data_IF_824727541823
#
_entry.id   IF_824727541823
#
_cell.length_a   1.000
_cell.length_b   1.000
_cell.length_c   1.000
_cell.angle_alpha   90.00
_cell.angle_beta   90.00
_cell.angle_gamma   90.00
#
_symmetry.space_group_name_H-M   'P 1'
#
loop_
_entity.id
_entity.type
_entity.pdbx_description
1 polymer ?
#
# COMPACT_ATOMS: atom_id res chain seq x y z
N UNK A 1 17.78 14.19 -21.52
CA UNK A 1 17.70 13.19 -20.43
C UNK A 1 16.76 13.65 -19.23
N UNK A 2 15.90 13.82 -19.10
CA UNK A 2 14.85 14.02 -17.86
C UNK A 2 14.86 12.70 -17.37
N UNK A 3 15.58 12.14 -16.50
CA UNK A 3 15.04 10.94 -15.58
C UNK A 3 13.33 11.08 -15.17
N UNK A 4 11.96 10.81 -15.47
CA UNK A 4 11.08 11.13 -14.99
C UNK A 4 11.36 10.33 -13.71
N UNK A 5 11.63 10.70 -12.51
CA UNK A 5 10.93 9.63 -11.11
C UNK A 5 9.42 9.21 -11.05
N UNK A 6 9.29 8.34 -11.36
CA UNK A 6 8.59 7.19 -12.01
C UNK A 6 7.80 6.81 -10.05
N UNK A 7 7.67 7.81 -9.55
CA UNK A 7 7.06 7.23 -8.44
C UNK A 7 5.59 7.66 -8.60
N UNK A 8 4.78 6.81 -8.50
CA UNK A 8 3.19 6.82 -8.38
C UNK A 8 3.69 8.09 -7.13
N UNK A 9 1.87 8.99 -7.61
CA UNK A 9 1.73 10.17 -6.85
C UNK A 9 0.95 8.90 -5.77
N UNK A 10 1.31 9.23 -4.57
CA UNK A 10 0.76 9.23 -3.08
C UNK A 10 -0.21 10.10 -2.48
N UNK A 11 -1.47 9.75 -2.11
CA UNK A 11 -2.28 10.21 -1.62
C UNK A 11 -1.74 10.53 0.11
N UNK A 12 -1.60 11.43 0.74
CA UNK A 12 -1.58 11.31 2.23
C UNK A 12 -2.80 11.40 2.48
N UNK A 13 -3.05 10.73 4.03
CA UNK A 13 -4.54 10.19 4.14
C UNK A 13 -3.88 10.09 5.70
N UNK A 14 -4.46 10.77 6.64
CA UNK A 14 -4.73 10.77 8.28
C UNK A 14 -6.11 10.49 8.45
N UNK A 15 -6.21 9.31 8.91
CA UNK A 15 -7.00 8.80 10.05
C UNK A 15 -7.27 9.27 11.63
N UNK A 16 -8.81 9.74 11.81
CA UNK A 16 -9.07 10.23 12.92
C UNK A 16 -9.85 9.07 13.75
N UNK A 17 -9.27 8.51 15.04
CA UNK A 17 -10.40 8.05 15.98
C UNK A 17 -10.36 9.28 17.36
N UNK A 18 -9.84 10.28 17.07
CA UNK A 18 -9.76 11.18 18.02
C UNK A 18 -10.46 13.02 17.93
N UNK A 19 -10.11 14.05 18.71
CA UNK A 19 -11.04 14.94 18.36
C UNK A 19 -9.81 16.05 17.55
N UNK A 20 -8.49 15.73 16.94
CA UNK A 20 -7.78 16.61 16.14
C UNK A 20 -8.54 16.29 14.77
N UNK A 21 -9.53 16.60 14.31
CA UNK A 21 -10.18 16.31 12.77
C UNK A 21 -9.57 18.02 12.07
N UNK A 22 -9.23 19.02 12.74
CA UNK A 22 -8.58 20.30 12.37
C UNK A 22 -7.10 19.74 11.80
N UNK A 23 -6.42 18.76 12.47
CA UNK A 23 -5.15 18.81 12.23
C UNK A 23 -5.19 18.00 11.13
N UNK A 24 -5.34 16.88 10.79
CA UNK A 24 -5.71 16.03 10.21
C UNK A 24 -6.26 16.70 8.82
N UNK A 25 -7.10 17.23 8.88
CA UNK A 25 -7.47 18.27 7.48
C UNK A 25 -6.35 19.25 7.33
N UNK A 26 -5.57 20.17 7.62
CA UNK A 26 -4.69 20.74 7.26
C UNK A 26 -3.49 20.04 6.71
N UNK A 27 -3.15 18.83 7.26
CA UNK A 27 -2.27 17.83 6.68
C UNK A 27 -2.95 16.92 5.12
N UNK A 28 -3.36 16.72 5.61
CA UNK A 28 -4.31 16.42 3.96
C UNK A 28 -4.07 17.65 3.15
N UNK A 29 -4.91 19.15 3.61
CA UNK A 29 -4.71 19.87 2.86
C UNK A 29 -2.90 20.37 1.80
N UNK A 30 -2.21 19.95 2.81
CA UNK A 30 -0.44 20.43 2.63
C UNK A 30 -0.20 19.12 2.09
N UNK A 31 -0.84 17.71 2.11
CA UNK A 31 -0.23 16.28 1.54
C UNK A 31 0.99 15.99 2.30
N UNK A 32 0.88 16.07 3.82
CA UNK A 32 1.73 15.46 4.51
C UNK A 32 1.74 15.95 5.91
N UNK A 33 2.50 14.96 6.78
CA UNK A 33 2.17 15.37 8.37
C UNK A 33 3.03 17.14 8.90
N UNK A 34 2.86 17.54 8.27
CA UNK A 34 3.48 19.14 8.31
C UNK A 34 3.21 19.71 9.78
N UNK A 35 2.00 19.62 10.25
CA UNK A 35 1.50 19.80 11.65
C UNK A 35 1.15 18.62 12.66
N UNK A 36 2.03 19.09 13.78
CA UNK A 36 0.90 17.81 15.24
C UNK A 36 0.05 18.01 16.29
N UNK A 37 -0.14 17.56 16.97
CA UNK A 37 -1.31 17.94 17.98
C UNK A 37 -0.67 19.08 18.76
N UNK A 38 0.84 19.03 19.12
CA UNK A 38 1.56 19.86 19.93
C UNK A 38 1.50 21.13 19.12
N UNK A 39 2.16 21.49 17.86
CA UNK A 39 1.88 22.48 17.20
C UNK A 39 0.82 23.58 16.91
N UNK A 40 -0.83 22.44 16.98
CA UNK A 40 -1.84 23.27 17.04
C UNK A 40 -2.29 23.47 18.45
N UNK A 41 -1.72 23.30 19.63
CA UNK A 41 -1.94 23.51 21.09
C UNK A 41 -1.32 24.93 21.14
N UNK A 42 0.10 24.85 20.80
CA UNK A 42 0.69 26.09 20.85
C UNK A 42 0.56 27.46 20.11
N UNK A 43 -0.31 27.01 19.03
CA UNK A 43 -1.04 27.81 18.23
C UNK A 43 -2.16 28.24 19.09
N UNK A 44 -2.90 27.77 19.18
CA UNK A 44 -4.15 27.98 19.81
C UNK A 44 -3.50 28.49 21.06
N UNK A 45 -3.05 28.37 21.72
CA UNK A 45 -2.41 28.86 22.53
C UNK A 45 -1.95 30.29 22.52
N UNK A 46 -1.29 30.16 21.54
CA UNK A 46 -0.80 31.77 21.17
C UNK A 46 -1.41 32.67 20.15
N UNK A 47 -2.87 32.32 19.96
CA UNK A 47 -4.23 33.31 19.56
C UNK A 47 -4.88 33.59 20.71
N UNK A 48 -5.08 32.41 21.75
CA UNK A 48 -6.01 32.86 23.08
C UNK A 48 -4.87 34.52 23.97
N UNK A 49 -3.92 34.14 23.63
CA UNK A 49 -2.54 35.23 24.55
C UNK A 49 -3.12 36.75 23.27
N UNK A 50 -3.35 36.36 22.58
CA UNK A 50 -3.70 37.67 21.20
C UNK A 50 -5.23 38.24 21.38
N UNK A 51 -6.06 37.39 21.45
CA UNK A 51 -7.10 37.97 21.61
C UNK A 51 -8.28 36.34 22.43
N UNK A 52 -8.12 37.12 24.09
CA UNK A 52 -8.26 36.29 25.30
C UNK A 52 -9.94 35.94 25.12
N UNK A 53 -10.73 36.71 23.85
CA UNK A 53 -12.08 36.14 23.72
C UNK A 53 -12.48 34.81 22.77
N UNK A 54 -11.29 33.75 22.58
CA UNK A 54 -10.85 32.61 21.76
C UNK A 54 -10.72 31.64 22.54
N UNK A 55 -11.06 30.71 22.64
CA UNK A 55 -10.86 29.46 24.11
C UNK A 55 -9.62 29.12 23.55
N UNK A 56 -8.87 29.21 24.68
CA UNK A 56 -7.42 28.00 25.07
C UNK A 56 -7.93 26.78 24.54
N UNK A 57 -6.89 26.26 24.21
CA UNK A 57 -6.81 24.42 23.85
C UNK A 57 -7.12 24.05 25.46
N UNK A 58 -6.53 24.42 26.29
CA UNK A 58 -6.95 23.89 27.68
C UNK A 58 -8.56 24.57 28.20
N UNK A 59 -9.12 25.49 27.25
CA UNK A 59 -10.65 25.24 27.82
C UNK A 59 -11.70 25.08 27.26
N UNK A 60 -11.09 24.13 25.77
CA UNK A 60 -11.66 23.20 25.23
C UNK A 60 -11.82 22.31 25.63
N UNK A 61 -13.04 21.56 26.51
CA UNK A 61 -13.31 19.91 27.08
C UNK A 61 -13.14 19.58 26.11
N UNK A 62 -13.77 19.23 25.32
CA UNK A 62 -13.68 18.85 23.90
C UNK A 62 -12.18 18.60 22.99
N UNK A 63 -11.44 19.40 23.23
CA UNK A 63 -10.25 19.16 22.57
C UNK A 63 -10.30 19.22 21.03
N UNK A 64 -11.38 19.96 20.87
CA UNK A 64 -11.26 20.12 18.73
C UNK A 64 -10.51 21.51 18.95
N UNK A 65 -9.96 21.87 17.71
CA UNK A 65 -9.65 23.00 17.45
C UNK A 65 -10.35 23.90 16.62
N UNK A 66 -10.41 24.94 16.84
CA UNK A 66 -11.36 26.13 16.21
C UNK A 66 -10.96 26.46 14.39
N UNK A 67 -12.12 27.16 13.85
CA UNK A 67 -11.70 27.51 12.60
C UNK A 67 -10.50 28.79 12.57
N UNK A 68 -10.13 29.65 13.68
CA UNK A 68 -9.02 30.35 13.62
C UNK A 68 -7.97 29.96 13.80
N UNK A 69 -7.35 28.78 14.31
CA UNK A 69 -6.53 27.53 14.84
C UNK A 69 -6.15 27.20 13.09
N UNK A 70 -7.12 27.07 12.29
CA UNK A 70 -6.68 26.40 11.02
C UNK A 70 -6.55 27.71 9.85
N UNK A 71 -7.47 28.37 10.04
CA UNK A 71 -6.93 30.02 9.67
C UNK A 71 -5.26 30.00 9.52
N UNK A 72 -5.11 30.33 10.93
CA UNK A 72 -3.85 30.76 11.36
C UNK A 72 -2.40 29.56 10.81
N UNK A 73 -2.48 28.27 11.24
CA UNK A 73 -2.05 27.56 10.67
C UNK A 73 -1.29 27.17 8.41
N UNK A 74 -2.50 27.25 8.02
CA UNK A 74 -2.46 28.18 6.67
C UNK A 74 -1.56 29.25 6.42
N UNK A 75 -1.87 30.27 7.25
CA UNK A 75 -1.45 31.38 7.02
C UNK A 75 0.09 31.01 6.96
N UNK A 76 0.59 30.25 7.91
CA UNK A 76 1.98 30.31 8.04
C UNK A 76 2.41 29.51 6.71
N UNK A 77 1.74 29.18 6.04
CA UNK A 77 2.36 28.62 4.72
C UNK A 77 1.98 29.16 3.49
N UNK A 78 1.48 30.56 3.83
CA UNK A 78 0.73 32.00 2.97
C UNK A 78 0.18 31.10 2.13
N UNK A 79 -1.12 30.16 3.06
CA UNK A 79 -2.19 30.10 2.51
C UNK A 79 -3.30 30.55 3.17
N UNK A 80 -4.23 31.23 2.84
CA UNK A 80 -5.94 31.85 3.13
C UNK A 80 -7.11 30.69 3.09
N UNK A 81 -7.85 30.90 4.11
CA UNK A 81 -8.82 30.39 3.95
C UNK A 81 -9.94 31.28 3.16
N UNK A 82 -11.07 31.49 2.76
CA UNK A 82 -12.08 32.33 2.14
C UNK A 82 -13.63 31.42 2.03
N UNK A 83 -14.54 31.65 2.97
CA UNK A 83 -15.91 31.13 2.69
C UNK A 83 -15.87 30.62 1.20
N UNK A 84 -16.55 29.44 0.24
CA UNK A 84 -16.57 29.74 -0.54
C UNK A 84 -18.18 30.41 -1.25
N UNK A 85 -17.69 31.19 -2.37
CA UNK A 85 -18.64 31.34 -3.10
C UNK A 85 -18.86 30.65 -4.41
N UNK A 86 -20.57 30.30 -4.87
CA UNK A 86 -20.55 29.35 -5.81
C UNK A 86 -20.54 29.52 -7.49
N UNK A 87 -19.78 31.05 -7.22
CA UNK A 87 -20.26 31.33 -8.59
C UNK A 87 -18.35 31.50 -9.28
N UNK A 88 -17.28 31.07 -8.01
CA UNK A 88 -16.20 30.81 -8.36
C UNK A 88 -15.32 29.54 -8.92
N UNK A 89 -13.93 30.26 -9.73
CA UNK A 89 -13.50 28.77 -10.42
C UNK A 89 -12.98 27.58 -8.78
N UNK A 90 -13.10 26.49 -9.45
CA UNK A 90 -12.46 25.25 -8.34
C UNK A 90 -10.97 25.63 -8.30
N UNK A 91 -10.69 26.23 -6.58
CA UNK A 91 -9.62 26.41 -6.35
C UNK A 91 -8.82 25.14 -6.15
N UNK A 92 -7.22 24.57 -5.55
CA UNK A 92 -6.97 23.22 -5.21
C UNK A 92 -7.49 23.02 -4.59
N UNK A 93 -7.76 23.70 -3.40
CA UNK A 93 -8.24 22.87 -2.27
C UNK A 93 -9.31 23.22 -1.65
N UNK A 94 -10.65 22.63 -1.02
CA UNK A 94 -11.43 23.12 -0.13
C UNK A 94 -11.53 22.57 1.34
N UNK A 95 -12.14 23.41 1.98
CA UNK A 95 -12.44 22.40 3.87
C UNK A 95 -13.77 22.47 3.61
N UNK A 96 -14.36 22.41 4.15
CA UNK A 96 -15.61 21.36 4.51
C UNK A 96 -15.67 20.92 6.01
N UNK A 97 -16.84 21.82 6.61
CA UNK A 97 -16.97 21.95 8.25
C UNK A 97 -18.61 21.60 8.53
N UNK A 98 -18.80 20.70 8.67
CA UNK A 98 -20.52 19.92 9.42
C UNK A 98 -20.55 19.57 10.87
N UNK A 99 -20.86 19.81 11.91
CA UNK A 99 -21.54 19.30 12.53
C UNK A 99 -20.40 18.59 13.64
N UNK A 100 -19.19 19.27 13.78
CA UNK A 100 -18.18 19.24 14.52
C UNK A 100 -17.38 18.10 13.55
N UNK A 101 -17.45 17.69 12.46
CA UNK A 101 -16.46 17.41 11.28
C UNK A 101 -16.04 17.84 10.32
N UNK A 102 -14.61 17.85 9.99
CA UNK A 102 -13.87 18.45 9.31
C UNK A 102 -13.78 17.31 8.01
N UNK A 103 -13.59 18.02 6.86
CA UNK A 103 -13.40 17.15 5.65
C UNK A 103 -12.35 18.22 4.73
N UNK A 104 -11.73 17.53 4.16
CA UNK A 104 -10.54 18.48 3.11
C UNK A 104 -10.92 17.52 1.88
N UNK A 105 -11.16 18.32 0.58
CA UNK A 105 -11.41 18.17 -0.63
C UNK A 105 -10.11 18.67 -1.58
N UNK A 106 -9.14 17.99 -2.06
CA UNK A 106 -8.26 18.40 -2.74
C UNK A 106 -8.23 17.93 -4.12
N UNK A 107 -7.74 18.88 -5.16
CA UNK A 107 -7.75 17.81 -6.23
C UNK A 107 -6.25 17.73 -6.34
N UNK A 108 -5.64 16.40 -7.02
CA UNK A 108 -4.17 15.93 -7.13
C UNK A 108 -3.97 15.13 -8.58
N UNK A 109 -3.40 15.57 -9.43
CA UNK A 109 -2.98 14.91 -10.87
C UNK A 109 -4.63 14.74 -11.91
N UNK A 110 -5.17 15.92 -11.72
CA UNK A 110 -6.34 16.33 -12.22
C UNK A 110 -7.41 15.41 -11.63
N UNK A 111 -7.32 14.51 -11.02
CA UNK A 111 -8.70 13.74 -10.02
C UNK A 111 -8.52 14.68 -8.39
N UNK A 112 -10.50 14.73 -8.23
CA UNK A 112 -11.09 15.05 -6.64
C UNK A 112 -10.79 14.42 -5.69
N UNK A 113 -10.46 14.54 -4.53
CA UNK A 113 -10.40 13.77 -3.80
C UNK A 113 -10.94 14.55 -2.39
N UNK A 114 -11.58 13.41 -1.41
CA UNK A 114 -12.32 13.68 -0.47
C UNK A 114 -11.01 13.08 0.60
N UNK A 115 -11.02 13.47 1.95
CA UNK A 115 -9.59 13.78 2.70
C UNK A 115 -10.96 13.62 4.00
N UNK A 116 -11.90 12.60 4.34
CA UNK A 116 -12.56 12.41 5.66
C UNK A 116 -12.02 11.53 6.82
N UNK A 117 -11.24 11.91 7.72
CA UNK A 117 -10.44 11.02 8.23
C UNK A 117 -11.26 10.01 9.28
N UNK A 118 -12.43 9.66 8.48
CA UNK A 118 -13.76 9.40 9.72
C UNK A 118 -13.12 7.50 8.36
N UNK A 119 -12.81 7.92 7.55
CA UNK A 119 -12.63 7.27 6.59
C UNK A 119 -11.10 6.45 6.55
N UNK A 120 -10.96 5.25 6.59
CA UNK A 120 -9.53 4.49 6.32
C UNK A 120 -8.53 4.93 4.87
N UNK A 121 -8.80 5.15 4.12
CA UNK A 121 -9.06 5.71 2.60
C UNK A 121 -9.62 7.40 2.38
N UNK A 122 -8.69 7.89 1.50
CA UNK A 122 -9.57 8.89 0.91
C UNK A 122 -10.55 8.23 -0.27
N UNK A 123 -11.79 9.34 -0.40
CA UNK A 123 -12.65 8.72 -1.21
C UNK A 123 -12.07 10.12 -3.22
N UNK A 124 -11.99 8.93 -4.09
CA UNK A 124 -11.92 9.64 -5.49
C UNK A 124 -13.52 10.07 -5.70
N UNK A 125 -13.67 11.75 -6.27
CA UNK A 125 -14.65 12.38 -6.65
C UNK A 125 -14.84 12.28 -8.41
N UNK A 126 -15.74 12.04 -8.39
CA UNK A 126 -15.92 11.98 -10.16
C UNK A 126 -15.59 13.97 -10.74
N UNK A 127 -14.70 13.97 -11.78
CA UNK A 127 -14.91 15.40 -12.20
C UNK A 127 -16.15 15.95 -12.73
N UNK A 128 -16.91 14.98 -13.47
CA UNK A 128 -18.12 15.36 -14.25
C UNK A 128 -19.44 15.10 -12.56
N UNK A 129 -19.68 16.13 -11.94
CA UNK A 129 -20.08 16.10 -10.77
C UNK A 129 -19.94 16.67 -9.56
N UNK A 130 -18.87 17.49 -9.81
CA UNK A 130 -18.00 17.96 -8.67
C UNK A 130 -19.04 18.89 -8.07
N UNK A 131 -19.32 19.95 -9.01
CA UNK A 131 -20.46 21.16 -8.83
C UNK A 131 -21.57 20.05 -8.13
N UNK A 132 -22.41 19.27 -8.25
CA UNK A 132 -23.42 18.41 -7.35
C UNK A 132 -23.01 18.05 -6.29
N UNK A 133 -21.28 17.63 -6.13
CA UNK A 133 -21.20 17.26 -5.11
C UNK A 133 -21.17 18.34 -3.70
N UNK A 134 -20.69 19.39 -4.33
CA UNK A 134 -20.29 20.91 -3.54
C UNK A 134 -21.95 21.26 -3.37
N UNK A 135 -22.86 21.25 -4.15
CA UNK A 135 -24.71 21.57 -4.09
C UNK A 135 -25.12 20.49 -2.90
N UNK A 136 -24.63 19.14 -3.39
CA UNK A 136 -25.30 18.77 -2.05
C UNK A 136 -24.65 18.39 -0.30
N UNK A 137 -23.40 19.01 -0.43
CA UNK A 137 -22.86 19.56 0.76
C UNK A 137 -23.27 20.88 1.37
N UNK A 138 -23.41 21.52 0.32
CA UNK A 138 -24.25 22.91 1.20
C UNK A 138 -25.95 22.73 0.94
N UNK A 139 -26.03 21.83 0.75
CA UNK A 139 -27.90 21.23 1.22
C UNK A 139 -27.89 21.01 2.31
N UNK A 140 -27.23 19.77 2.45
CA UNK A 140 -26.68 19.01 3.76
C UNK A 140 -26.34 19.90 4.77
N UNK A 141 -26.10 21.41 5.04
CA UNK A 141 -25.77 22.62 5.63
C UNK A 141 -24.11 22.76 6.02
N UNK A 142 -23.23 21.83 5.37
CA UNK A 142 -22.52 22.14 5.39
C UNK A 142 -21.65 23.86 4.99
N UNK A 143 -20.47 23.95 5.81
CA UNK A 143 -19.86 25.14 5.59
C UNK A 143 -18.25 24.85 4.87
N UNK A 144 -18.65 25.71 3.09
CA UNK A 144 -17.47 25.57 2.42
C UNK A 144 -16.77 26.23 2.50
N UNK A 145 -15.06 26.12 2.68
CA UNK A 145 -14.24 27.49 2.67
C UNK A 145 -12.88 26.86 1.50
N UNK A 146 -12.84 27.72 0.57
CA UNK A 146 -11.73 27.45 -0.56
C UNK A 146 -10.51 28.28 0.41
N UNK A 147 -9.48 27.12 -0.10
CA UNK A 147 -8.01 27.51 0.44
C UNK A 147 -7.29 28.03 -0.81
N UNK A 148 -7.29 29.05 -0.88
CA UNK A 148 -6.81 30.03 -1.80
C UNK A 148 -5.04 30.07 -1.22
N UNK A 149 -4.10 30.04 -2.55
CA UNK A 149 -2.27 30.12 -2.41
C UNK A 149 -1.82 29.19 -3.12
N UNK A 150 -0.23 28.80 -2.63
CA UNK A 150 0.50 28.05 -3.72
C UNK A 150 0.54 26.96 -2.13
N UNK A 151 0.12 25.52 -3.03
CA UNK A 151 -0.36 24.09 -1.88
C UNK A 151 0.71 23.33 -2.39
N UNK A 152 1.71 22.93 -1.60
CA UNK A 152 2.61 22.30 -1.75
C UNK A 152 2.60 21.02 -2.68
N UNK A 153 3.05 21.07 -3.82
CA UNK A 153 3.16 19.57 -5.28
C UNK A 153 4.24 18.24 -4.48
N UNK A 154 4.75 18.91 -3.40
CA UNK A 154 5.96 17.79 -3.57
C UNK A 154 5.43 17.08 -1.85
N UNK A 155 5.63 16.01 -2.15
CA UNK A 155 4.56 14.70 -1.20
C UNK A 155 6.34 14.73 0.17
N UNK A 156 6.35 14.53 1.12
CA UNK A 156 7.34 14.18 2.14
C UNK A 156 7.19 12.93 1.98
N UNK A 157 8.55 11.67 2.31
CA UNK A 157 8.31 10.74 2.32
C UNK A 157 8.34 10.19 3.55
N UNK A 158 7.79 11.19 4.56
CA UNK A 158 7.31 11.09 5.92
C UNK A 158 6.52 10.46 6.08
N UNK A 159 6.18 9.54 7.30
CA UNK A 159 4.88 9.09 7.73
C UNK A 159 4.45 9.22 9.25
N UNK A 160 3.41 9.77 9.90
CA UNK A 160 3.28 10.23 11.21
C UNK A 160 2.85 8.91 11.84
N UNK A 161 2.07 8.79 13.31
CA UNK A 161 0.92 7.68 13.45
C UNK A 161 -0.13 7.64 13.03
N UNK A 162 -0.76 8.77 12.58
CA UNK A 162 -1.95 8.61 12.42
C UNK A 162 -2.10 8.77 10.49
N UNK A 163 -0.82 9.11 9.81
CA UNK A 163 -1.01 8.96 8.26
C UNK A 163 -0.49 7.87 7.66
N UNK A 164 -1.27 7.62 6.60
CA UNK A 164 -0.59 6.66 5.77
C UNK A 164 -0.17 7.42 4.14
N UNK A 165 0.46 6.55 3.01
CA UNK A 165 0.20 7.39 2.04
C UNK A 165 -0.33 6.07 1.17
N UNK A 166 -1.56 6.16 0.79
CA UNK A 166 -2.81 5.73 -0.06
C UNK A 166 -2.03 5.92 -1.37
N UNK A 167 -2.38 4.61 -2.15
CA UNK A 167 -2.13 4.68 -3.78
C UNK A 167 -3.57 5.21 -4.28
N UNK A 168 -3.42 6.29 -5.43
CA UNK A 168 -4.61 6.44 -5.92
C UNK A 168 -6.00 5.17 -6.64
N UNK A 169 -5.49 4.22 -6.51
CA UNK A 169 -6.42 2.92 -7.05
C UNK A 169 -7.02 2.44 -5.51
N UNK A 170 -6.26 2.90 -4.26
CA UNK A 170 -7.02 2.29 -3.46
C UNK A 170 -7.93 3.21 -3.11
N UNK A 171 -8.17 4.31 -3.38
CA UNK A 171 -8.89 5.48 -2.73
C UNK A 171 -10.18 5.10 -3.04
N UNK A 172 -10.93 5.10 -1.99
CA UNK A 172 -12.75 4.58 -2.43
C UNK A 172 -13.56 5.32 -3.74
N UNK A 173 -14.30 4.75 -4.56
CA UNK A 173 -14.62 5.38 -5.65
C UNK A 173 -13.40 5.34 -6.61
N UNK A 174 -12.31 4.46 -6.73
CA UNK A 174 -11.54 4.14 -7.73
C UNK A 174 -12.61 3.39 -8.06
N UNK A 175 -12.31 3.27 -10.06
CA UNK A 175 -12.93 2.27 -10.42
C UNK A 175 -12.80 0.78 -10.51
N UNK A 176 -11.89 0.52 -9.58
CA UNK A 176 -11.43 -1.41 -8.87
C UNK A 176 -11.99 -1.94 -7.85
N UNK A 177 -12.68 -2.13 -7.50
CA UNK A 177 -12.79 -3.19 -6.34
C UNK A 177 -11.89 -3.41 -5.37
N UNK A 178 -11.56 -2.95 -3.93
CA UNK A 178 -10.69 -3.26 -3.49
C UNK A 178 -10.29 -5.23 -3.35
N UNK A 179 -11.71 -5.79 -3.33
CA UNK A 179 -11.22 -7.47 -3.64
C UNK A 179 -10.86 -7.25 -5.39
N UNK A 180 -11.42 -6.84 -6.15
CA UNK A 180 -11.16 -6.83 -7.63
C UNK A 180 -9.13 -6.90 -7.52
N UNK A 181 -9.11 -5.80 -7.02
CA UNK A 181 -7.18 -5.26 -6.94
C UNK A 181 -6.55 -6.53 -6.52
N UNK A 182 -7.27 -7.38 -5.26
CA UNK A 182 -6.46 -8.54 -4.26
C UNK A 182 -6.47 -9.39 -5.23
N UNK A 183 -7.75 -9.58 -5.83
CA UNK A 183 -7.93 -11.06 -6.84
C UNK A 183 -6.91 -10.61 -8.39
N UNK A 184 -6.85 -10.22 -8.50
CA UNK A 184 -5.82 -9.86 -9.83
C UNK A 184 -4.08 -9.65 -9.72
N UNK A 185 -3.98 -9.35 -8.68
CA UNK A 185 -3.27 -9.60 -7.42
C UNK A 185 -2.65 -11.08 -7.49
N UNK A 186 -3.48 -11.62 -6.59
CA UNK A 186 -2.97 -13.46 -6.86
C UNK A 186 -3.54 -13.72 -8.22
N UNK A 187 -4.07 -13.29 -9.22
CA UNK A 187 -4.34 -13.68 -9.91
C UNK A 187 -3.32 -13.96 -11.20
N UNK A 188 -2.26 -12.80 -11.05
CA UNK A 188 -0.73 -12.79 -11.40
C UNK A 188 -0.11 -13.51 -11.27
N UNK A 189 -0.08 -13.59 -10.17
CA UNK A 189 0.88 -14.75 -9.05
C UNK A 189 0.73 -16.06 -9.70
N UNK A 190 -0.53 -16.09 -9.39
CA UNK A 190 -1.04 -17.87 -9.65
C UNK A 190 -0.04 -18.13 -11.22
N UNK A 191 -0.81 -17.33 -12.18
CA UNK A 191 -0.50 -17.50 -13.58
C UNK A 191 0.92 -17.41 -13.73
N UNK A 192 1.73 -16.30 -13.32
CA UNK A 192 3.29 -16.36 -13.26
C UNK A 192 3.69 -18.11 -12.76
N UNK A 193 3.22 -18.39 -11.87
CA UNK A 193 3.66 -19.73 -11.51
C UNK A 193 3.35 -20.74 -12.29
N UNK A 194 1.85 -20.85 -12.79
CA UNK A 194 1.62 -22.15 -13.56
C UNK A 194 2.75 -21.58 -14.27
N UNK A 195 2.53 -20.64 -15.06
CA UNK A 195 3.63 -20.54 -16.39
C UNK A 195 5.36 -20.96 -16.42
N UNK A 196 5.66 -21.05 -15.16
CA UNK A 196 6.84 -21.13 -14.75
C UNK A 196 6.86 -22.98 -14.41
N UNK A 197 6.13 -23.54 -13.84
CA UNK A 197 6.18 -24.74 -13.82
C UNK A 197 5.69 -25.27 -15.15
N UNK A 198 4.85 -25.05 -15.70
CA UNK A 198 4.72 -25.53 -17.49
C UNK A 198 5.96 -25.41 -18.32
N UNK A 199 7.02 -24.33 -17.98
CA UNK A 199 7.99 -24.26 -18.95
C UNK A 199 9.17 -25.44 -18.50
N UNK A 200 9.14 -25.24 -16.94
CA UNK A 200 10.47 -26.15 -16.48
C UNK A 200 9.70 -27.63 -16.64
N UNK A 201 8.29 -27.70 -17.04
CA UNK A 201 7.89 -29.31 -17.12
C UNK A 201 7.92 -29.26 -19.00
N UNK A 202 7.40 -28.37 -19.63
CA UNK A 202 8.55 -28.68 -21.18
C UNK A 202 9.60 -28.88 -21.33
N UNK A 203 10.26 -28.07 -20.40
CA UNK A 203 11.58 -28.51 -21.00
C UNK A 203 12.68 -29.61 -20.36
N UNK A 204 11.91 -30.57 -19.22
CA UNK A 204 12.44 -31.81 -18.89
C UNK A 204 11.61 -32.33 -20.42
N UNK A 205 10.92 -32.63 -20.69
CA UNK A 205 9.94 -33.47 -21.90
C UNK A 205 10.85 -33.20 -23.38
N UNK A 206 11.12 -31.99 -23.77
CA UNK A 206 11.98 -31.76 -24.76
C UNK A 206 13.58 -32.62 -24.38
N UNK A 207 14.03 -32.22 -23.37
CA UNK A 207 15.52 -32.97 -22.66
C UNK A 207 14.94 -34.49 -23.08
N UNK A 208 14.17 -34.99 -22.65
CA UNK A 208 13.66 -36.63 -22.75
C UNK A 208 13.13 -36.86 -24.25
N UNK A 209 12.83 -36.34 -25.17
CA UNK A 209 12.46 -36.37 -26.57
C UNK A 209 13.96 -36.32 -27.55
N UNK A 210 14.60 -35.29 -26.73
CA UNK A 210 16.16 -35.40 -27.54
C UNK A 210 16.93 -36.68 -27.52
N UNK A 211 16.95 -37.12 -25.98
CA UNK A 211 17.79 -38.43 -25.61
C UNK A 211 17.24 -39.33 -26.21
N UNK A 212 15.44 -39.57 -26.07
CA UNK A 212 14.83 -40.37 -27.08
C UNK A 212 15.38 -40.74 -28.43
N UNK A 213 15.47 -39.65 -29.36
CA UNK A 213 15.59 -39.63 -30.43
C UNK A 213 17.01 -39.90 -30.85
N UNK A 214 18.28 -39.75 -29.82
CA UNK A 214 19.54 -39.81 -30.19
C UNK A 214 19.60 -41.47 -29.58
N UNK A 215 18.94 -42.04 -29.18
CA UNK A 215 19.19 -43.47 -28.81
C UNK A 215 18.56 -44.51 -30.12
N UNK A 216 17.29 -43.98 -30.53
CA UNK A 216 16.32 -44.54 -31.86
C UNK A 216 17.32 -44.29 -33.09
N UNK A 217 18.47 -43.43 -33.17
CA UNK A 217 19.48 -42.70 -34.13
C UNK A 217 20.71 -44.21 -33.93
N UNK A 218 20.88 -44.19 -33.02
CA UNK A 218 22.13 -45.70 -32.56
C UNK A 218 21.43 -46.61 -32.43
N UNK A 219 20.54 -46.79 -32.35
CA UNK A 219 20.30 -48.21 -32.78
C UNK A 219 19.68 -48.86 -34.05
N UNK A 220 19.24 -47.97 -34.91
CA UNK A 220 19.38 -47.48 -36.30
C UNK A 220 20.67 -47.59 -36.93
N UNK A 221 21.75 -47.22 -36.38
CA UNK A 221 22.80 -47.41 -37.14
C UNK A 221 23.66 -48.69 -36.90
N UNK A 222 23.19 -49.55 -35.62
CA UNK A 222 23.89 -50.56 -35.36
C UNK A 222 22.95 -51.63 -36.49
N UNK A 223 21.49 -51.39 -36.65
CA UNK A 223 20.84 -52.33 -37.66
C UNK A 223 21.42 -52.21 -38.77
N UNK A 224 21.85 -51.44 -39.44
CA UNK A 224 22.44 -51.31 -40.62
C UNK A 224 23.81 -51.64 -40.50
N UNK A 225 24.83 -51.84 -39.30
CA UNK A 225 25.90 -52.94 -38.92
C UNK A 225 26.20 -54.17 -39.25
N UNK A 226 24.61 -54.50 -39.49
CA UNK A 226 24.81 -56.37 -38.76
C UNK A 226 25.69 -57.10 -40.05
N UNK A 227 26.21 -57.75 -40.53
CA UNK A 227 26.87 -58.82 -40.77
C UNK A 227 27.19 -59.55 -40.19
N UNK A 228 26.93 -60.81 -40.20
CA UNK A 228 27.72 -61.83 -39.77
C UNK A 228 28.39 -62.83 -38.78
N UNK A 229 28.08 -63.49 -37.87
CA UNK A 229 28.89 -64.45 -37.46
C UNK A 229 28.97 -65.20 -35.65
N UNK A 230 28.19 -65.95 -35.58
CA UNK A 230 27.94 -67.43 -34.93
C UNK A 230 29.07 -67.98 -34.12
N UNK A 231 28.96 -68.66 -33.24
CA UNK A 231 29.49 -68.85 -31.34
C UNK A 231 30.82 -70.00 -31.32
N UNK A 232 31.60 -69.56 -30.16
CA UNK A 232 32.25 -70.32 -29.43
C UNK A 232 32.62 -70.47 -28.00
N UNK A 233 32.52 -71.63 -27.50
CA UNK A 233 32.96 -72.09 -26.22
C UNK A 233 33.92 -71.28 -24.98
N UNK A 234 33.59 -71.96 -23.69
CA UNK A 234 34.46 -71.62 -22.38
C UNK A 234 35.78 -71.16 -22.71
N UNK A 235 36.22 -70.46 -21.47
CA UNK A 235 37.20 -70.92 -20.33
C UNK A 235 36.97 -69.52 -19.41
N UNK A 236 37.43 -70.75 -17.92
CA UNK A 236 37.01 -70.31 -16.38
C UNK A 236 37.73 -69.12 -16.11
N UNK A 237 37.39 -68.22 -15.21
CA UNK A 237 38.13 -68.44 -14.43
C UNK A 237 37.67 -67.42 -12.73
N UNK A 238 37.49 -68.44 -11.52
CA UNK A 238 36.74 -67.72 -10.67
C UNK A 238 37.79 -66.72 -9.92
N UNK A 239 36.86 -65.74 -8.89
CA UNK A 239 36.53 -66.13 -7.71
C UNK A 239 35.55 -65.28 -6.96
N UNK A 240 34.56 -65.81 -6.52
CA UNK A 240 33.58 -65.44 -5.43
C UNK A 240 34.58 -64.73 -3.97
N UNK A 241 33.59 -64.34 -3.31
CA UNK A 241 32.37 -64.03 -2.72
C UNK A 241 32.07 -62.11 -1.70
N UNK A 242 30.48 -62.27 -1.62
CA UNK A 242 30.55 -61.10 -0.70
C UNK A 242 30.10 -61.19 0.92
N UNK A 243 30.08 -60.11 1.47
CA UNK A 243 29.96 -59.84 2.72
C UNK A 243 29.13 -59.04 3.33
N UNK A 244 27.59 -58.93 3.18
CA UNK A 244 26.97 -59.26 4.03
C UNK A 244 26.76 -58.59 5.24
N UNK A 245 25.80 -57.17 5.82
CA UNK A 245 25.61 -56.73 6.91
C UNK A 245 25.34 -57.78 8.06
N UNK A 246 25.06 -56.47 9.35
CA UNK A 246 24.68 -57.21 10.34
C UNK A 246 24.55 -56.05 11.12
N UNK A 247 22.91 -56.24 11.42
CA UNK A 247 22.38 -55.05 12.88
C UNK A 247 23.01 -54.95 14.15
N UNK A 248 22.45 -54.08 14.66
CA UNK A 248 22.65 -53.84 15.94
C UNK A 248 21.88 -52.71 16.98
N UNK A 249 20.62 -53.07 17.22
CA UNK A 249 19.93 -52.24 18.22
C UNK A 249 20.59 -51.72 19.15
N UNK A 250 20.35 -50.06 19.59
CA UNK A 250 19.79 -50.22 20.95
C UNK A 250 19.22 -49.21 21.79
N UNK A 251 18.62 -49.02 22.18
CA UNK A 251 17.17 -48.59 23.04
C UNK A 251 17.44 -47.84 24.29
N UNK A 252 17.23 -46.78 24.78
CA UNK A 252 16.68 -46.18 26.23
C UNK A 252 17.23 -45.29 26.92
N UNK A 253 16.66 -44.30 27.42
CA UNK A 253 17.59 -43.03 28.10
C UNK A 253 16.72 -42.25 27.87
N UNK A 254 15.84 -41.09 27.91
CA UNK A 254 15.37 -41.42 29.52
C UNK A 254 16.10 -40.81 30.49
N UNK A 255 15.94 -39.60 30.98
CA UNK A 255 16.44 -38.72 32.13
C UNK A 255 15.86 -37.23 32.24
N UNK A 256 14.79 -37.48 33.22
CA UNK A 256 14.44 -36.53 33.95
C UNK A 256 15.07 -35.26 34.60
N UNK A 257 15.00 -33.98 34.32
CA UNK A 257 15.64 -32.83 34.82
C UNK A 257 15.00 -31.84 35.20
N UNK A 258 13.88 -31.74 36.63
CA UNK A 258 13.85 -30.93 37.02
C UNK A 258 14.66 -29.81 38.17
N UNK A 259 14.25 -28.15 38.24
CA UNK A 259 14.24 -27.31 39.09
C UNK A 259 14.53 -25.91 38.13
N UNK A 260 14.10 -24.95 38.43
CA UNK A 260 13.79 -23.84 39.65
C UNK A 260 14.92 -22.64 39.57
N UNK A 261 14.13 -22.03 39.43
CA UNK A 261 13.75 -20.83 40.36
C UNK A 261 15.14 -19.82 40.07
N UNK A 262 14.46 -18.91 40.24
CA UNK A 262 14.64 -17.49 41.25
C UNK A 262 15.80 -16.33 40.16
N UNK A 263 15.15 -15.23 40.12
CA UNK A 263 16.30 -14.31 39.01
C UNK A 263 15.09 -13.06 39.23
#
# INVERSE_FOLDING_TARGET
>A
MAGSSNRPMMLYHETHQSKLQVLHCINAVLQGPFFSDQDLTDLASSLSKIDPTLPSFDDDIDGSFSLKVLEAALEIWGLRIVPMEPEVDPEKAFVCHSQDRWVCLRILDEEWYSFDGAHDVPERLPRPGIGDHFNALLDDGWRIYAVRGDLPSECPDSSNKYGKWVPPEYARGAMKSPEEVFMQKEDEDWKAAITASLAEQKSIMNAEEEDLKAAIDASLRDWEHGVVGEPAEAEETSIEPAERGTESEKARGGDDGLGGSEG
#
